data_IF_817242690894
#
_entry.id   IF_817242690894
#
_cell.length_a   1.000
_cell.length_b   1.000
_cell.length_c   1.000
_cell.angle_alpha   90.00
_cell.angle_beta   90.00
_cell.angle_gamma   90.00
#
_symmetry.space_group_name_H-M   'P 1'
#
loop_
_entity.id
_entity.type
_entity.pdbx_description
1 polymer ?
#
# COMPACT_ATOMS: atom_id res chain seq x y z
N UNK A 1 -8.63 -2.68 -11.39
CA UNK A 1 -7.70 -3.22 -10.71
C UNK A 1 -6.82 -1.64 -10.45
N UNK A 2 -6.87 -0.78 -11.83
CA UNK A 2 -6.38 0.55 -11.41
C UNK A 2 -6.90 1.32 -10.55
N UNK A 3 -8.09 1.70 -10.24
CA UNK A 3 -8.82 2.16 -9.80
C UNK A 3 -8.87 1.89 -8.04
N UNK A 4 -7.83 0.71 -7.71
CA UNK A 4 -7.02 0.23 -7.08
C UNK A 4 -5.91 0.88 -6.36
N UNK A 5 -5.22 0.76 -7.10
CA UNK A 5 -3.65 1.25 -7.53
C UNK A 5 -3.57 2.64 -7.26
N UNK A 6 -4.40 3.25 -8.04
CA UNK A 6 -4.56 4.59 -7.46
C UNK A 6 -5.16 5.02 -6.03
N UNK A 7 -5.92 4.50 -5.50
CA UNK A 7 -6.31 4.81 -4.32
C UNK A 7 -5.49 4.43 -3.26
N UNK A 8 -4.73 3.15 -3.44
CA UNK A 8 -3.07 2.88 -2.58
C UNK A 8 -2.26 4.00 -2.81
N UNK A 9 -2.01 4.58 -3.94
CA UNK A 9 -0.68 5.69 -4.26
C UNK A 9 -1.71 7.17 -3.54
N UNK A 10 -2.77 7.35 -3.91
CA UNK A 10 -3.75 8.62 -3.15
C UNK A 10 -3.31 8.71 -1.42
N UNK A 11 -3.61 7.43 -1.20
CA UNK A 11 -3.13 7.67 0.42
C UNK A 11 -1.69 7.78 0.84
N UNK A 12 -0.94 6.77 0.54
CA UNK A 12 0.32 6.79 0.25
C UNK A 12 0.69 8.43 0.46
N UNK A 13 0.47 8.85 -0.25
CA UNK A 13 1.24 10.34 -1.36
C UNK A 13 0.25 11.36 -0.30
N UNK A 14 -0.79 11.20 0.55
CA UNK A 14 -1.61 11.91 1.79
C UNK A 14 -1.17 11.47 3.19
N UNK A 15 -0.41 10.65 3.22
CA UNK A 15 -0.73 10.07 4.86
C UNK A 15 0.86 10.84 4.96
N UNK A 16 1.07 11.29 6.48
CA UNK A 16 1.87 11.57 7.29
C UNK A 16 2.82 10.53 7.48
N UNK A 17 2.27 9.41 7.98
CA UNK A 17 3.25 8.02 7.93
C UNK A 17 4.19 7.65 6.93
N UNK A 18 4.85 7.11 6.62
CA UNK A 18 6.07 6.71 5.70
C UNK A 18 5.73 5.00 5.19
N UNK A 19 5.07 4.65 6.40
CA UNK A 19 4.87 3.14 6.16
C UNK A 19 3.69 2.75 6.74
N UNK A 20 2.68 1.88 6.75
CA UNK A 20 1.61 1.39 6.38
C UNK A 20 1.24 -0.02 6.92
N UNK A 21 0.41 -0.52 7.88
CA UNK A 21 0.00 -1.85 7.51
C UNK A 21 -1.11 -2.10 6.59
N UNK A 22 -0.85 -3.65 6.08
CA UNK A 22 -2.43 -3.74 5.09
C UNK A 22 -3.38 -3.47 5.29
N UNK A 23 -3.90 -3.38 6.59
CA UNK A 23 -5.40 -3.10 7.09
C UNK A 23 -5.29 -1.65 6.98
N UNK A 24 -4.43 -0.68 6.92
CA UNK A 24 -4.94 1.05 6.68
C UNK A 24 -5.10 1.28 4.80
N UNK A 25 -4.29 0.40 4.37
CA UNK A 25 -4.38 0.41 2.73
C UNK A 25 -5.64 -0.29 2.77
N UNK A 26 -6.30 -1.19 3.39
CA UNK A 26 -7.50 -1.93 3.06
C UNK A 26 -8.71 -0.46 3.50
N UNK A 27 -8.64 0.09 4.40
CA UNK A 27 -9.61 0.68 4.64
C UNK A 27 -9.79 2.05 4.07
N UNK A 28 -7.90 2.60 3.61
CA UNK A 28 -8.12 3.76 2.59
C UNK A 28 -8.61 3.27 1.52
N UNK A 29 -8.49 2.08 0.87
CA UNK A 29 -9.01 1.67 -0.89
C UNK A 29 -10.73 1.85 -0.49
N UNK A 30 -11.42 1.03 0.71
CA UNK A 30 -12.67 0.99 1.07
C UNK A 30 -13.39 1.87 1.15
N UNK A 31 -12.92 2.98 1.32
CA UNK A 31 -13.46 4.78 1.61
C UNK A 31 -14.09 5.15 0.43
N UNK A 32 -12.89 4.94 -0.51
CA UNK A 32 -13.02 5.11 -1.80
C UNK A 32 -13.87 4.10 -2.42
N UNK A 33 -13.90 2.70 -2.49
CA UNK A 33 -14.47 1.36 -2.95
C UNK A 33 -14.35 0.71 -1.95
N UNK A 34 -16.04 0.92 -1.69
CA UNK A 34 -16.73 -0.11 -0.42
C UNK A 34 -16.87 -1.51 -0.50
N UNK A 35 -16.97 -1.68 -2.37
CA UNK A 35 -17.03 -3.02 -2.41
C UNK A 35 -15.54 -3.41 -3.10
N UNK A 36 -13.93 -3.10 -2.60
CA UNK A 36 -12.90 -4.01 -2.85
C UNK A 36 -12.60 -5.16 -1.94
N UNK A 37 -12.62 -5.87 -2.09
CA UNK A 37 -12.10 -7.31 -1.85
C UNK A 37 -10.48 -6.84 -1.13
N UNK A 38 -10.17 -7.33 -0.10
CA UNK A 38 -9.15 -7.71 0.17
C UNK A 38 -8.01 -8.55 -0.38
N UNK A 39 -8.56 -9.68 -1.10
CA UNK A 39 -7.62 -9.95 -1.98
C UNK A 39 -7.50 -9.16 -2.83
N UNK A 40 -8.38 -8.32 -3.42
CA UNK A 40 -8.01 -7.39 -4.76
C UNK A 40 -6.86 -6.35 -4.40
N UNK A 41 -7.17 -6.07 -3.76
CA UNK A 41 -6.32 -4.90 -2.88
C UNK A 41 -4.82 -5.29 -2.05
N UNK A 42 -4.81 -6.49 -1.85
CA UNK A 42 -3.18 -6.96 -1.47
C UNK A 42 -2.50 -7.21 -3.18
N UNK A 43 -3.17 -7.82 -4.33
CA UNK A 43 -2.88 -8.05 -5.58
C UNK A 43 -2.17 -6.53 -6.21
N UNK A 44 -3.36 -5.71 -6.05
CA UNK A 44 -3.06 -4.46 -6.46
C UNK A 44 -1.35 -3.58 -5.43
N UNK A 45 -1.71 -4.24 -4.30
CA UNK A 45 -0.22 -3.41 -3.37
C UNK A 45 0.83 -4.54 -3.85
N UNK A 46 1.13 -5.78 -4.29
CA UNK A 46 1.98 -6.48 -4.70
C UNK A 46 2.55 -5.50 -6.29
N UNK A 47 1.41 -5.65 -7.03
CA UNK A 47 1.63 -4.79 -8.33
C UNK A 47 2.39 -3.37 -8.46
N UNK A 48 2.21 -3.01 -7.27
CA UNK A 48 2.91 -1.65 -6.97
C UNK A 48 3.93 -1.56 -6.17
N UNK A 49 4.63 -2.90 -5.83
CA UNK A 49 5.66 -2.89 -5.34
C UNK A 49 6.87 -3.18 -6.47
N UNK A 50 6.44 -4.59 -7.26
CA UNK A 50 6.65 -4.91 -8.76
C UNK A 50 7.05 -3.71 -9.58
N UNK A 51 5.93 -2.43 -9.42
CA UNK A 51 6.26 -1.02 -10.62
C UNK A 51 7.31 -0.11 -9.87
N UNK A 52 7.64 -1.21 -8.46
CA UNK A 52 8.62 0.19 -7.89
C UNK A 52 8.61 1.17 -7.05
N UNK A 53 6.41 1.30 -7.24
CA UNK A 53 6.21 2.85 -6.14
C UNK A 53 6.18 2.58 -5.02
N UNK A 54 5.77 1.35 -4.88
CA UNK A 54 5.89 0.52 -2.73
C UNK A 54 6.83 -0.45 -2.74
N UNK A 55 7.16 -0.06 -1.41
CA UNK A 55 8.33 -0.60 -0.84
C UNK A 55 7.43 -1.81 0.15
N UNK A 56 8.04 -2.76 -0.04
CA UNK A 56 7.60 -3.70 0.99
C UNK A 56 8.29 -3.97 2.49
N UNK A 57 7.97 -4.27 3.72
CA UNK A 57 8.55 -4.64 4.86
C UNK A 57 7.99 -5.43 5.04
N UNK A 58 9.02 -6.05 5.95
CA UNK A 58 8.77 -7.30 6.83
C UNK A 58 9.03 -6.94 8.15
N UNK A 59 7.93 -7.05 9.13
CA UNK A 59 7.53 -6.65 10.66
C UNK A 59 7.65 -7.78 10.96
N UNK A 60 8.44 -8.71 11.20
CA UNK A 60 8.30 -10.09 11.52
C UNK A 60 6.90 -10.75 11.17
N UNK A 61 6.03 -10.93 12.35
CA UNK A 61 4.71 -11.36 12.24
C UNK A 61 3.24 -10.66 11.47
N UNK A 62 3.69 -9.19 10.75
CA UNK A 62 2.99 -8.42 10.24
C UNK A 62 3.97 -7.72 8.92
N UNK A 63 2.83 -7.26 7.75
CA UNK A 63 3.37 -6.66 6.58
C UNK A 63 3.00 -5.28 6.24
N UNK A 64 4.82 -4.18 6.02
CA UNK A 64 4.32 -2.77 5.90
C UNK A 64 4.54 -2.73 4.59
N UNK A 65 3.93 -1.67 4.37
CA UNK A 65 3.74 -1.27 2.96
C UNK A 65 4.21 0.27 3.21
N UNK A 66 5.49 1.12 2.07
CA UNK A 66 5.45 2.98 2.32
C UNK A 66 5.63 2.66 0.67
N UNK A 67 5.62 4.11 0.45
CA UNK A 67 5.83 4.60 -0.61
C UNK A 67 7.18 5.36 -1.33
N UNK A 68 7.38 4.31 -2.27
CA UNK A 68 8.76 4.63 -2.13
C UNK A 68 10.07 6.02 -2.83
N UNK A 69 11.08 6.50 -1.72
CA UNK A 69 11.09 7.78 -1.91
C UNK A 69 10.74 8.58 -1.61
N UNK A 70 10.27 8.29 -0.29
CA UNK A 70 9.42 9.26 0.83
C UNK A 70 10.17 8.89 2.22
N UNK A 71 11.50 8.69 2.17
CA UNK A 71 12.21 8.42 3.34
C UNK A 71 11.82 6.85 4.10
N UNK A 72 11.89 6.34 2.98
CA UNK A 72 12.10 4.64 3.14
C UNK A 72 12.74 4.12 2.26
N UNK A 73 13.50 3.03 2.96
CA UNK A 73 14.83 2.62 2.55
C UNK A 73 14.54 0.86 2.43
N UNK A 74 14.48 0.31 1.38
CA UNK A 74 14.31 -1.06 1.50
C UNK A 74 15.08 -2.05 2.61
N UNK A 75 14.45 -2.56 3.67
CA UNK A 75 14.81 -3.61 4.36
C UNK A 75 15.94 -4.80 3.61
N UNK A 76 16.86 -4.25 3.75
CA UNK A 76 18.17 -5.59 2.60
C UNK A 76 18.17 -6.93 3.44
#
# INVERSE_FOLDING_TARGET
MEDIKKAILEFAESSKKTKFYFKDLEKAVQKTIPNAKSREIKKAATALINEGKLIYFSTGSTTMYGLKGRGVTEDH
#
